data_IF_792745250275
#
_entry.id   IF_792745250275
#
_cell.length_a   1.000
_cell.length_b   1.000
_cell.length_c   1.000
_cell.angle_alpha   90.00
_cell.angle_beta   90.00
_cell.angle_gamma   90.00
#
_symmetry.space_group_name_H-M   'P 1'
#
loop_
_entity.id
_entity.type
_entity.pdbx_description
1 polymer ?
2 non-polymer ?
3 water ?
#
# COMPACT_ATOMS: atom_id res chain seq x y z
N UNK A 2 -31.97 -5.24 -2.52
CA UNK A 2 -30.74 -4.84 -1.74
C UNK A 2 -30.52 -5.81 -0.57
N UNK A 3 -29.26 -6.25 -0.45
CA UNK A 3 -28.73 -7.08 0.63
C UNK A 3 -28.64 -6.22 1.88
N UNK A 4 -29.01 -6.78 3.04
CA UNK A 4 -28.86 -6.09 4.32
C UNK A 4 -27.37 -5.79 4.54
N UNK A 5 -27.08 -4.79 5.38
CA UNK A 5 -25.69 -4.61 5.76
C UNK A 5 -25.26 -5.70 6.74
N UNK A 6 -26.22 -6.33 7.45
CA UNK A 6 -25.88 -7.49 8.26
C UNK A 6 -25.22 -8.55 7.38
N UNK A 7 -25.83 -8.81 6.21
CA UNK A 7 -25.34 -9.74 5.21
C UNK A 7 -23.97 -9.33 4.67
N UNK A 8 -23.77 -8.03 4.35
CA UNK A 8 -22.48 -7.54 3.86
C UNK A 8 -21.40 -7.82 4.89
N UNK A 9 -21.66 -7.39 6.15
CA UNK A 9 -20.69 -7.51 7.23
C UNK A 9 -20.36 -8.99 7.47
N UNK A 10 -21.39 -9.84 7.38
CA UNK A 10 -21.14 -11.26 7.60
C UNK A 10 -20.34 -11.84 6.45
N UNK A 11 -20.71 -11.50 5.21
CA UNK A 11 -19.99 -12.02 4.06
C UNK A 11 -18.53 -11.55 4.14
N UNK A 12 -18.29 -10.26 4.40
CA UNK A 12 -16.90 -9.84 4.36
C UNK A 12 -16.12 -10.45 5.53
N UNK A 13 -16.75 -10.57 6.72
CA UNK A 13 -16.08 -11.24 7.83
C UNK A 13 -15.67 -12.67 7.43
N UNK A 14 -16.54 -13.36 6.68
CA UNK A 14 -16.31 -14.76 6.31
C UNK A 14 -15.10 -14.90 5.36
N UNK A 15 -14.80 -13.84 4.59
CA UNK A 15 -13.67 -13.96 3.67
C UNK A 15 -12.38 -14.03 4.48
N UNK A 16 -12.33 -13.26 5.58
CA UNK A 16 -11.16 -13.30 6.44
C UNK A 16 -11.12 -14.61 7.24
N UNK A 17 -12.29 -15.03 7.74
CA UNK A 17 -12.43 -16.25 8.52
C UNK A 17 -11.92 -17.42 7.69
N UNK A 18 -12.26 -17.43 6.41
CA UNK A 18 -11.95 -18.61 5.61
C UNK A 18 -10.47 -18.62 5.20
N UNK A 19 -9.84 -17.46 5.08
CA UNK A 19 -8.42 -17.41 4.79
C UNK A 19 -7.68 -17.75 6.08
N UNK A 20 -8.45 -18.05 7.12
CA UNK A 20 -7.90 -18.33 8.45
C UNK A 20 -6.82 -17.31 8.81
N UNK A 21 -7.21 -16.04 8.90
CA UNK A 21 -6.33 -14.97 9.36
C UNK A 21 -7.21 -14.02 10.16
N UNK A 22 -6.64 -12.90 10.61
CA UNK A 22 -7.40 -11.85 11.23
C UNK A 22 -7.11 -10.55 10.49
N UNK A 23 -8.16 -9.77 10.23
CA UNK A 23 -7.90 -8.57 9.48
C UNK A 23 -9.12 -7.68 9.33
N UNK A 24 -8.88 -6.56 8.65
CA UNK A 24 -9.83 -5.47 8.49
C UNK A 24 -9.67 -4.95 7.06
N UNK A 25 -10.79 -4.65 6.36
CA UNK A 25 -10.75 -3.76 5.20
C UNK A 25 -11.56 -2.50 5.53
N UNK A 26 -10.91 -1.33 5.37
CA UNK A 26 -11.53 -0.02 5.55
C UNK A 26 -11.83 0.53 4.16
N UNK A 27 -13.06 1.01 3.95
CA UNK A 27 -13.56 1.54 2.70
C UNK A 27 -13.96 2.99 2.97
N UNK A 28 -13.50 3.91 2.12
CA UNK A 28 -13.94 5.29 2.26
C UNK A 28 -14.81 5.68 1.09
N UNK A 29 -16.02 6.20 1.39
CA UNK A 29 -16.99 6.64 0.41
C UNK A 29 -17.32 8.09 0.67
N UNK A 30 -16.68 8.97 -0.10
CA UNK A 30 -16.73 10.37 0.19
C UNK A 30 -15.93 10.65 1.44
N UNK A 31 -16.61 11.08 2.51
CA UNK A 31 -15.95 11.26 3.79
C UNK A 31 -16.26 10.11 4.75
N UNK A 32 -17.20 9.20 4.40
CA UNK A 32 -17.62 8.13 5.29
C UNK A 32 -16.64 6.95 5.27
N UNK A 33 -16.06 6.59 6.44
CA UNK A 33 -15.23 5.40 6.55
C UNK A 33 -16.07 4.25 7.07
N UNK A 34 -15.99 3.07 6.44
CA UNK A 34 -16.64 1.85 6.91
C UNK A 34 -15.58 0.79 7.16
N UNK A 35 -15.75 0.02 8.24
CA UNK A 35 -14.78 -0.96 8.69
C UNK A 35 -15.42 -2.34 8.58
N UNK A 36 -14.78 -3.26 7.85
CA UNK A 36 -15.33 -4.61 7.71
C UNK A 36 -14.25 -5.65 7.99
N UNK A 37 -14.67 -6.91 8.19
CA UNK A 37 -13.70 -7.98 8.37
C UNK A 37 -13.96 -8.77 9.66
N UNK A 38 -12.96 -9.50 10.14
CA UNK A 38 -13.20 -10.35 11.30
C UNK A 38 -12.43 -9.88 12.53
N UNK A 39 -11.82 -8.68 12.46
CA UNK A 39 -11.06 -8.16 13.59
C UNK A 39 -11.08 -6.63 13.58
N UNK A 40 -12.26 -6.07 13.85
CA UNK A 40 -12.50 -4.68 13.53
C UNK A 40 -11.52 -3.77 14.28
N UNK A 41 -11.06 -4.21 15.46
CA UNK A 41 -10.29 -3.34 16.35
C UNK A 41 -8.90 -3.04 15.74
N UNK A 42 -8.47 -3.82 14.77
CA UNK A 42 -7.23 -3.55 14.05
C UNK A 42 -7.25 -2.17 13.38
N UNK A 43 -8.43 -1.54 13.22
CA UNK A 43 -8.57 -0.34 12.41
C UNK A 43 -7.74 0.82 12.94
N UNK A 44 -7.53 0.90 14.26
CA UNK A 44 -6.86 2.09 14.78
C UNK A 44 -5.52 1.73 15.44
N UNK A 45 -5.01 0.53 15.15
CA UNK A 45 -3.77 0.01 15.67
C UNK A 45 -2.66 0.25 14.65
N UNK A 46 -1.44 0.54 15.13
CA UNK A 46 -0.28 0.80 14.30
C UNK A 46 0.43 -0.49 13.88
N UNK A 47 0.89 -0.55 12.61
CA UNK A 47 1.73 -1.60 12.05
C UNK A 47 2.75 -0.93 11.15
N UNK A 48 3.86 -1.63 10.89
CA UNK A 48 4.77 -1.09 9.90
C UNK A 48 4.04 -1.00 8.55
N UNK A 49 4.34 0.03 7.72
CA UNK A 49 3.69 0.17 6.42
C UNK A 49 4.18 -0.87 5.41
N UNK A 50 5.32 -1.50 5.71
CA UNK A 50 5.98 -2.45 4.81
C UNK A 50 6.02 -1.83 3.42
N UNK A 51 5.80 -2.62 2.35
CA UNK A 51 5.99 -2.08 1.01
C UNK A 51 4.95 -1.04 0.60
N UNK A 52 3.94 -0.76 1.46
CA UNK A 52 3.01 0.33 1.12
C UNK A 52 3.78 1.64 1.09
N UNK A 53 4.91 1.69 1.82
CA UNK A 53 5.71 2.90 1.85
C UNK A 53 6.29 3.24 0.48
N UNK A 55 4.88 3.82 -2.15
CA UNK A 55 4.07 4.87 -2.78
C UNK A 55 4.64 6.23 -2.43
N UNK A 56 4.91 6.44 -1.13
CA UNK A 56 5.45 7.70 -0.65
C UNK A 56 6.94 7.81 -0.99
N UNK A 57 7.68 6.69 -0.87
CA UNK A 57 9.08 6.64 -1.29
C UNK A 57 9.18 7.20 -2.71
N UNK A 58 8.34 6.69 -3.64
CA UNK A 58 8.39 7.10 -5.04
C UNK A 58 8.00 8.59 -5.22
N UNK A 59 6.97 9.07 -4.48
CA UNK A 59 6.56 10.48 -4.53
C UNK A 59 7.72 11.38 -4.13
N UNK A 60 8.37 11.03 -3.02
CA UNK A 60 9.51 11.78 -2.50
C UNK A 60 10.65 11.79 -3.52
N UNK A 61 11.00 10.64 -4.10
CA UNK A 61 12.16 10.58 -4.98
C UNK A 61 11.91 11.32 -6.30
N UNK A 62 10.69 11.23 -6.84
CA UNK A 62 10.40 11.88 -8.10
C UNK A 62 10.31 13.39 -7.87
N UNK A 63 9.64 13.80 -6.79
CA UNK A 63 9.48 15.22 -6.53
C UNK A 63 10.86 15.85 -6.37
N UNK A 64 11.81 15.09 -5.82
CA UNK A 64 13.07 15.68 -5.37
C UNK A 64 14.16 15.39 -6.39
N UNK A 65 13.76 14.87 -7.56
CA UNK A 65 14.65 14.65 -8.71
C UNK A 65 15.72 13.63 -8.34
N UNK A 66 15.33 12.59 -7.61
CA UNK A 66 16.29 11.54 -7.29
C UNK A 66 16.20 10.44 -8.32
N UNK A 67 15.17 10.52 -9.18
CA UNK A 67 14.97 9.54 -10.23
C UNK A 67 13.96 10.13 -11.20
N UNK A 68 13.87 9.53 -12.41
CA UNK A 68 12.80 9.82 -13.35
C UNK A 68 12.05 8.52 -13.57
N UNK A 69 10.90 8.61 -14.23
CA UNK A 69 10.05 7.44 -14.39
C UNK A 69 10.64 6.48 -15.42
N UNK A 70 11.68 6.87 -16.15
CA UNK A 70 12.09 5.99 -17.23
C UNK A 70 13.51 5.47 -16.97
N UNK A 71 14.15 6.04 -15.95
CA UNK A 71 15.47 5.62 -15.52
C UNK A 71 15.44 4.13 -15.15
N UNK A 72 16.53 3.43 -15.49
CA UNK A 72 16.60 2.00 -15.26
C UNK A 72 17.53 1.76 -14.07
N UNK A 73 17.01 1.23 -12.96
CA UNK A 73 17.85 0.81 -11.84
C UNK A 73 18.47 -0.55 -12.19
N UNK A 74 19.79 -0.60 -12.39
CA UNK A 74 20.44 -1.81 -12.86
C UNK A 74 20.64 -2.76 -11.68
N UNK A 75 20.34 -4.05 -11.88
CA UNK A 75 20.69 -5.06 -10.91
C UNK A 75 22.21 -5.10 -10.78
N UNK A 76 22.75 -5.09 -9.56
CA UNK A 76 24.20 -5.03 -9.42
C UNK A 76 24.85 -6.40 -9.61
N UNK A 77 24.04 -7.44 -9.85
CA UNK A 77 24.52 -8.79 -10.07
C UNK A 77 24.67 -9.62 -8.79
N UNK A 78 24.39 -9.02 -7.62
CA UNK A 78 24.44 -9.77 -6.38
C UNK A 78 23.13 -10.53 -6.20
N UNK A 79 23.22 -11.69 -5.54
CA UNK A 79 22.07 -12.52 -5.29
C UNK A 79 21.03 -11.72 -4.47
N UNK A 80 19.77 -11.80 -4.90
CA UNK A 80 18.67 -11.13 -4.22
C UNK A 80 17.82 -12.21 -3.57
N UNK A 81 16.94 -11.81 -2.64
CA UNK A 81 16.10 -12.77 -1.95
C UNK A 81 15.21 -13.56 -2.92
N UNK A 82 14.75 -12.91 -3.99
CA UNK A 82 13.85 -13.50 -4.96
C UNK A 82 14.46 -13.31 -6.34
N UNK A 83 14.57 -14.40 -7.13
CA UNK A 83 15.14 -14.31 -8.49
C UNK A 83 14.40 -13.35 -9.40
N UNK A 84 13.10 -13.14 -9.15
CA UNK A 84 12.38 -12.15 -9.95
C UNK A 84 13.00 -10.75 -9.82
N UNK A 85 13.75 -10.48 -8.72
CA UNK A 85 14.36 -9.16 -8.51
C UNK A 85 15.71 -9.04 -9.23
N UNK A 86 16.23 -10.15 -9.81
CA UNK A 86 17.57 -10.09 -10.39
C UNK A 86 17.51 -9.59 -11.83
N UNK A 87 17.05 -8.35 -12.00
CA UNK A 87 16.93 -7.76 -13.32
C UNK A 87 16.94 -6.25 -13.15
N UNK A 88 17.01 -5.56 -14.28
CA UNK A 88 17.07 -4.10 -14.35
C UNK A 88 15.63 -3.57 -14.44
N UNK A 89 15.32 -2.53 -13.67
CA UNK A 89 13.93 -2.08 -13.72
C UNK A 89 13.79 -0.59 -13.41
N UNK A 90 12.66 -0.04 -13.90
CA UNK A 90 12.19 1.30 -13.58
C UNK A 90 11.53 1.26 -12.20
N UNK A 91 11.25 2.45 -11.64
CA UNK A 91 10.46 2.57 -10.42
C UNK A 91 9.12 1.88 -10.62
N UNK A 92 8.55 2.02 -11.82
CA UNK A 92 7.26 1.40 -12.16
C UNK A 92 7.31 -0.12 -12.03
N UNK A 93 8.35 -0.72 -12.63
CA UNK A 93 8.47 -2.19 -12.62
C UNK A 93 8.80 -2.65 -11.19
N UNK A 94 9.63 -1.87 -10.47
CA UNK A 94 9.98 -2.20 -9.10
C UNK A 94 8.74 -2.13 -8.20
N UNK A 95 7.80 -1.22 -8.53
CA UNK A 95 6.57 -1.10 -7.75
C UNK A 95 5.74 -2.39 -7.90
N UNK A 96 5.60 -2.89 -9.14
CA UNK A 96 4.76 -4.06 -9.41
C UNK A 96 5.33 -5.32 -8.77
N UNK A 97 6.68 -5.41 -8.78
CA UNK A 97 7.40 -6.56 -8.25
C UNK A 97 7.67 -6.39 -6.76
N UNK A 98 7.30 -5.22 -6.19
CA UNK A 98 7.66 -4.87 -4.82
C UNK A 98 9.17 -5.11 -4.56
N UNK A 99 10.03 -4.68 -5.50
CA UNK A 99 11.47 -4.86 -5.41
C UNK A 99 12.13 -3.89 -4.42
N UNK A 100 12.32 -4.38 -3.19
CA UNK A 100 12.89 -3.67 -2.06
C UNK A 100 14.25 -3.04 -2.39
N UNK A 101 15.20 -3.78 -3.03
CA UNK A 101 16.53 -3.21 -3.29
C UNK A 101 16.45 -1.94 -4.15
N UNK A 102 15.49 -1.88 -5.08
CA UNK A 102 15.37 -0.67 -5.88
C UNK A 102 14.90 0.50 -5.02
N UNK A 103 13.93 0.24 -4.14
CA UNK A 103 13.37 1.30 -3.32
C UNK A 103 14.36 1.64 -2.18
N UNK A 104 15.27 0.71 -1.87
CA UNK A 104 16.31 1.07 -0.93
C UNK A 104 17.32 2.03 -1.56
N UNK A 105 17.68 1.76 -2.83
CA UNK A 105 18.56 2.65 -3.57
C UNK A 105 17.93 4.04 -3.61
N UNK A 106 16.65 4.14 -3.96
CA UNK A 106 16.00 5.43 -4.03
C UNK A 106 16.02 6.13 -2.66
N UNK A 107 15.76 5.37 -1.57
CA UNK A 107 15.78 5.96 -0.24
C UNK A 107 17.19 6.53 0.04
N UNK A 108 18.23 5.74 -0.24
CA UNK A 108 19.60 6.21 -0.08
C UNK A 108 19.86 7.48 -0.90
N UNK A 109 19.29 7.62 -2.09
CA UNK A 109 19.53 8.84 -2.87
C UNK A 109 18.89 10.02 -2.14
N UNK A 110 17.70 9.80 -1.60
CA UNK A 110 16.96 10.85 -0.94
C UNK A 110 17.73 11.30 0.30
N UNK A 111 18.24 10.30 1.07
CA UNK A 111 19.05 10.53 2.26
C UNK A 111 18.17 10.71 3.51
N UNK A 112 18.72 10.36 4.68
CA UNK A 112 17.97 10.36 5.94
C UNK A 112 17.32 11.72 6.20
N UNK A 113 18.13 12.77 6.10
CA UNK A 113 17.70 14.12 6.46
C UNK A 113 16.48 14.52 5.63
N UNK A 114 16.60 14.43 4.31
CA UNK A 114 15.51 14.84 3.44
C UNK A 114 14.33 13.90 3.58
N UNK A 115 14.60 12.61 3.86
CA UNK A 115 13.52 11.65 3.99
C UNK A 115 12.64 12.00 5.20
N UNK A 116 13.31 12.28 6.34
CA UNK A 116 12.65 12.64 7.58
C UNK A 116 11.81 13.89 7.37
N UNK A 117 12.36 14.88 6.66
CA UNK A 117 11.64 16.13 6.47
C UNK A 117 10.37 15.88 5.66
N UNK A 118 10.45 14.96 4.68
CA UNK A 118 9.34 14.79 3.76
C UNK A 118 8.25 13.96 4.42
N UNK A 119 8.68 12.95 5.19
CA UNK A 119 7.71 12.12 5.91
C UNK A 119 6.97 12.95 6.96
N UNK A 120 7.69 13.84 7.72
CA UNK A 120 7.01 14.79 8.61
C UNK A 120 6.12 15.73 7.82
N UNK A 121 6.61 16.26 6.69
CA UNK A 121 5.80 17.18 5.90
C UNK A 121 4.51 16.53 5.44
N UNK A 122 4.54 15.21 5.21
CA UNK A 122 3.35 14.56 4.69
C UNK A 122 2.44 14.13 5.84
N UNK A 123 2.95 14.12 7.08
CA UNK A 123 2.51 13.53 8.13
C UNK A 123 1.83 12.13 7.93
N UNK A 124 2.80 11.29 7.57
CA UNK A 124 2.49 9.90 7.24
C UNK A 124 2.64 9.06 8.51
N UNK A 125 1.56 8.38 8.92
CA UNK A 125 1.60 7.52 10.12
C UNK A 125 2.12 8.24 11.37
N UNK A 126 2.99 7.57 12.13
CA UNK A 126 3.61 8.18 13.31
C UNK A 126 4.75 9.12 12.88
N UNK A 127 4.99 9.25 11.58
CA UNK A 127 5.98 10.14 11.01
C UNK A 127 7.41 9.91 11.54
N UNK A 128 7.72 8.74 12.11
CA UNK A 128 9.06 8.56 12.68
C UNK A 128 9.90 7.58 11.85
N UNK A 129 11.06 8.05 11.34
CA UNK A 129 11.87 7.17 10.48
C UNK A 129 13.18 6.70 11.14
N UNK A 130 13.53 7.25 12.32
CA UNK A 130 14.70 6.79 13.05
C UNK A 130 16.00 7.13 12.32
N UNK A 131 16.95 6.20 12.32
CA UNK A 131 18.32 6.56 11.94
C UNK A 131 18.81 5.84 10.69
N UNK A 132 18.12 4.77 10.26
CA UNK A 132 18.55 3.99 9.11
C UNK A 132 17.57 4.22 7.95
N UNK A 133 18.03 4.95 6.93
CA UNK A 133 17.20 5.45 5.84
C UNK A 133 16.71 4.32 4.92
N UNK A 134 17.28 3.12 5.04
CA UNK A 134 17.01 2.06 4.07
C UNK A 134 16.15 0.93 4.63
N UNK A 135 15.64 1.03 5.86
CA UNK A 135 14.78 -0.05 6.34
C UNK A 135 13.71 0.36 7.35
N UNK A 136 13.39 1.66 7.44
CA UNK A 136 12.51 2.11 8.51
C UNK A 136 11.06 1.68 8.27
N UNK A 137 10.73 1.34 7.01
CA UNK A 137 9.37 1.00 6.65
C UNK A 137 9.18 -0.52 6.76
N UNK A 138 10.27 -1.27 6.94
CA UNK A 138 10.20 -2.72 7.01
C UNK A 138 10.12 -3.21 8.46
N UNK A 139 10.90 -2.61 9.37
CA UNK A 139 11.03 -3.13 10.74
C UNK A 139 10.74 -2.05 11.79
N UNK A 140 10.22 -0.91 11.39
CA UNK A 140 10.07 0.18 12.34
C UNK A 140 11.28 1.11 12.22
N UNK A 141 11.26 2.31 12.83
CA UNK A 141 10.17 2.72 13.73
C UNK A 141 8.90 3.30 13.10
N UNK A 142 8.88 3.47 11.78
CA UNK A 142 7.70 4.05 11.15
C UNK A 142 6.54 3.06 11.22
N UNK A 143 5.37 3.57 11.65
CA UNK A 143 4.17 2.76 11.82
C UNK A 143 2.98 3.59 11.38
N UNK A 144 1.87 2.91 11.03
CA UNK A 144 0.68 3.57 10.51
C UNK A 144 -0.53 2.69 10.81
N UNK A 145 -1.69 3.32 11.01
CA UNK A 145 -2.93 2.57 11.21
C UNK A 145 -3.61 2.37 9.86
N UNK A 146 -4.44 1.31 9.73
CA UNK A 146 -5.30 1.14 8.56
C UNK A 146 -6.18 2.35 8.21
N UNK A 147 -6.68 3.06 9.23
CA UNK A 147 -7.45 4.28 8.99
C UNK A 147 -6.54 5.31 8.30
N UNK A 148 -5.31 5.44 8.81
CA UNK A 148 -4.37 6.39 8.24
C UNK A 148 -4.01 6.00 6.79
N UNK A 149 -3.98 4.68 6.49
CA UNK A 149 -3.56 4.19 5.17
C UNK A 149 -4.67 4.48 4.15
N UNK A 150 -5.93 4.25 4.54
CA UNK A 150 -6.99 4.55 3.61
C UNK A 150 -7.07 6.06 3.40
N UNK A 151 -6.71 6.87 4.42
CA UNK A 151 -6.75 8.32 4.28
C UNK A 151 -5.61 8.82 3.38
N UNK A 152 -4.44 8.15 3.49
CA UNK A 152 -3.35 8.41 2.59
C UNK A 152 -3.75 8.07 1.15
N UNK A 153 -4.39 6.92 0.95
CA UNK A 153 -4.84 6.49 -0.36
C UNK A 153 -5.85 7.47 -0.92
N UNK A 154 -6.68 8.03 -0.02
CA UNK A 154 -7.75 8.93 -0.41
C UNK A 154 -7.10 10.23 -0.92
N UNK A 155 -6.07 10.68 -0.23
CA UNK A 155 -5.31 11.85 -0.63
C UNK A 155 -4.68 11.66 -2.01
N UNK A 156 -4.04 10.50 -2.24
CA UNK A 156 -3.27 10.29 -3.46
C UNK A 156 -4.25 10.21 -4.62
N UNK A 157 -5.32 9.45 -4.43
CA UNK A 157 -6.34 9.27 -5.45
C UNK A 157 -6.87 10.61 -5.94
N UNK A 158 -6.89 11.63 -5.07
CA UNK A 158 -7.53 12.90 -5.35
C UNK A 158 -6.48 14.00 -5.52
N UNK A 159 -5.21 13.60 -5.61
CA UNK A 159 -4.14 14.56 -5.82
C UNK A 159 -4.06 15.59 -4.70
N UNK A 160 -4.23 15.17 -3.43
CA UNK A 160 -4.30 16.12 -2.33
C UNK A 160 -3.02 16.15 -1.52
N UNK A 161 -2.12 15.19 -1.77
CA UNK A 161 -0.84 15.22 -1.10
C UNK A 161 -0.04 16.46 -1.51
N UNK A 162 0.91 16.93 -0.67
CA UNK A 162 1.68 18.14 -0.97
C UNK A 162 2.89 17.82 -1.87
N UNK A 163 2.59 17.44 -3.11
CA UNK A 163 3.58 17.23 -4.13
C UNK A 163 2.97 17.78 -5.42
N UNK A 164 3.80 18.06 -6.43
CA UNK A 164 3.24 18.47 -7.71
C UNK A 164 2.23 17.44 -8.15
N UNK A 165 1.26 17.92 -8.93
CA UNK A 165 0.26 17.06 -9.53
C UNK A 165 0.95 15.99 -10.37
N UNK A 166 1.98 16.40 -11.12
CA UNK A 166 2.68 15.51 -12.05
C UNK A 166 3.36 14.40 -11.25
N UNK A 167 3.98 14.74 -10.10
CA UNK A 167 4.55 13.69 -9.25
C UNK A 167 3.48 12.63 -8.91
N UNK A 168 2.30 13.11 -8.49
CA UNK A 168 1.23 12.25 -7.99
C UNK A 168 0.74 11.36 -9.12
N UNK A 169 0.59 11.96 -10.32
CA UNK A 169 0.09 11.24 -11.49
C UNK A 169 1.11 10.17 -11.92
N UNK A 170 2.40 10.51 -11.91
CA UNK A 170 3.43 9.54 -12.26
C UNK A 170 3.33 8.32 -11.33
N UNK A 171 3.15 8.58 -10.03
CA UNK A 171 3.12 7.49 -9.08
C UNK A 171 1.84 6.68 -9.27
N UNK A 172 0.72 7.36 -9.53
CA UNK A 172 -0.53 6.60 -9.62
C UNK A 172 -0.51 5.65 -10.81
N UNK A 173 0.18 6.07 -11.90
CA UNK A 173 0.32 5.23 -13.08
C UNK A 173 1.06 3.92 -12.72
N UNK A 174 1.87 3.93 -11.65
CA UNK A 174 2.68 2.77 -11.31
C UNK A 174 1.84 1.74 -10.56
N UNK A 175 0.58 2.06 -10.20
CA UNK A 175 -0.13 1.31 -9.18
C UNK A 175 -1.32 0.55 -9.75
N UNK A 176 -1.52 0.63 -11.07
CA UNK A 176 -2.65 -0.08 -11.65
C UNK A 176 -2.42 -1.58 -11.63
N UNK A 177 -3.31 -2.33 -10.94
CA UNK A 177 -3.04 -3.74 -10.71
C UNK A 177 -4.17 -4.57 -11.29
N UNK A 178 -5.30 -3.92 -11.60
CA UNK A 178 -6.43 -4.70 -12.07
C UNK A 178 -7.50 -3.81 -12.71
N UNK A 179 -8.14 -4.37 -13.74
CA UNK A 179 -9.35 -3.81 -14.34
C UNK A 179 -10.44 -4.89 -14.33
N UNK A 180 -11.64 -4.47 -13.90
CA UNK A 180 -12.78 -5.34 -13.71
C UNK A 180 -14.01 -4.52 -14.12
N UNK A 181 -14.76 -5.05 -15.11
CA UNK A 181 -15.96 -4.43 -15.67
C UNK A 181 -15.89 -2.91 -15.61
N UNK A 182 -14.91 -2.34 -16.30
CA UNK A 182 -14.88 -0.90 -16.41
C UNK A 182 -14.48 -0.19 -15.11
N UNK A 183 -14.16 -0.96 -14.06
CA UNK A 183 -13.48 -0.37 -12.91
C UNK A 183 -11.98 -0.66 -12.99
N UNK A 184 -11.19 0.32 -12.55
CA UNK A 184 -9.74 0.17 -12.38
C UNK A 184 -9.39 0.15 -10.90
N UNK A 185 -8.60 -0.86 -10.49
CA UNK A 185 -8.05 -0.91 -9.14
C UNK A 185 -6.59 -0.48 -9.14
N UNK A 186 -6.32 0.60 -8.38
CA UNK A 186 -4.99 1.10 -8.08
C UNK A 186 -4.67 0.75 -6.63
N UNK A 187 -3.54 0.07 -6.41
CA UNK A 187 -3.22 -0.34 -5.04
C UNK A 187 -1.77 -0.78 -4.97
N UNK A 188 -1.26 -0.79 -3.73
CA UNK A 188 0.07 -1.32 -3.47
C UNK A 188 -0.05 -2.37 -2.37
N UNK A 189 0.53 -3.56 -2.60
CA UNK A 189 0.60 -4.57 -1.56
C UNK A 189 1.71 -4.23 -0.55
N UNK A 190 1.58 -4.81 0.65
CA UNK A 190 2.64 -4.79 1.64
C UNK A 190 2.65 -6.16 2.33
N UNK A 191 3.86 -6.59 2.73
CA UNK A 191 4.04 -7.79 3.51
C UNK A 191 5.29 -7.60 4.34
N UNK A 192 5.09 -7.31 5.64
CA UNK A 192 6.18 -7.04 6.57
C UNK A 192 6.63 -8.35 7.20
N UNK A 193 7.72 -8.93 6.69
CA UNK A 193 8.14 -10.24 7.17
C UNK A 193 9.18 -10.13 8.28
N UNK A 194 9.79 -8.96 8.45
CA UNK A 194 10.75 -8.81 9.52
C UNK A 194 10.15 -8.20 10.79
N UNK A 195 8.83 -8.40 10.99
CA UNK A 195 8.15 -8.08 12.24
C UNK A 195 7.35 -9.31 12.65
N UNK A 196 6.91 -9.35 13.90
CA UNK A 196 6.13 -10.47 14.40
C UNK A 196 4.99 -9.95 15.27
N UNK A 197 3.71 -10.32 14.99
CA UNK A 197 3.35 -11.16 13.84
C UNK A 197 3.60 -10.39 12.52
N UNK A 198 3.57 -11.11 11.39
CA UNK A 198 3.75 -10.47 10.08
C UNK A 198 2.47 -9.74 9.65
N UNK A 199 2.65 -8.56 9.06
CA UNK A 199 1.50 -7.76 8.64
C UNK A 199 1.41 -7.84 7.12
N UNK A 200 0.18 -7.97 6.63
CA UNK A 200 -0.11 -7.89 5.20
C UNK A 200 -1.05 -6.70 4.90
N UNK A 201 -0.81 -6.05 3.76
CA UNK A 201 -1.55 -4.86 3.38
C UNK A 201 -1.97 -4.97 1.92
N UNK A 202 -3.15 -4.47 1.57
CA UNK A 202 -3.38 -3.94 0.23
C UNK A 202 -4.09 -2.58 0.33
N UNK A 203 -3.41 -1.53 -0.10
CA UNK A 203 -3.92 -0.18 0.04
C UNK A 203 -4.03 0.49 -1.32
N UNK A 204 -5.21 1.03 -1.63
CA UNK A 204 -5.40 1.77 -2.86
C UNK A 204 -6.80 2.36 -3.00
N UNK A 205 -7.34 2.31 -4.24
CA UNK A 205 -8.67 2.82 -4.53
C UNK A 205 -9.15 2.20 -5.83
N UNK A 206 -10.48 2.13 -5.94
CA UNK A 206 -11.20 1.77 -7.14
C UNK A 206 -11.54 3.06 -7.87
N UNK A 207 -11.12 3.15 -9.13
CA UNK A 207 -11.67 4.22 -9.95
C UNK A 207 -12.79 3.63 -10.81
N UNK A 208 -14.04 4.03 -10.53
CA UNK A 208 -15.20 3.47 -11.21
C UNK A 208 -15.34 4.08 -12.60
N UNK A 209 -16.06 3.38 -13.49
CA UNK A 209 -16.27 3.82 -14.86
C UNK A 209 -16.61 5.30 -14.89
N UNK A 210 -17.46 5.73 -13.95
CA UNK A 210 -18.11 7.03 -13.92
C UNK A 210 -17.25 8.15 -13.34
N UNK A 211 -16.01 7.87 -12.90
CA UNK A 211 -15.13 8.90 -12.35
C UNK A 211 -14.86 8.83 -10.83
N UNK A 212 -15.85 8.37 -10.02
CA UNK A 212 -15.74 8.26 -8.57
C UNK A 212 -14.59 7.33 -8.17
N UNK A 213 -13.79 7.78 -7.19
CA UNK A 213 -12.71 6.99 -6.63
C UNK A 213 -13.05 6.53 -5.21
N UNK A 214 -13.03 5.21 -5.00
CA UNK A 214 -13.35 4.61 -3.70
C UNK A 214 -12.09 4.04 -3.05
N UNK A 215 -11.43 4.75 -2.11
CA UNK A 215 -10.27 4.22 -1.39
C UNK A 215 -10.57 3.06 -0.43
N UNK A 216 -9.57 2.17 -0.28
CA UNK A 216 -9.62 1.05 0.64
C UNK A 216 -8.24 0.75 1.20
N UNK A 217 -8.23 0.17 2.40
CA UNK A 217 -7.02 -0.42 2.94
C UNK A 217 -7.38 -1.74 3.59
N UNK A 218 -6.79 -2.83 3.09
CA UNK A 218 -6.91 -4.11 3.78
C UNK A 218 -5.64 -4.29 4.59
N UNK A 219 -5.84 -4.79 5.81
CA UNK A 219 -4.76 -5.04 6.73
C UNK A 219 -5.03 -6.40 7.38
N UNK A 220 -4.07 -7.31 7.35
CA UNK A 220 -4.35 -8.59 7.97
C UNK A 220 -3.05 -9.17 8.53
N UNK A 221 -3.17 -10.32 9.21
CA UNK A 221 -2.01 -11.03 9.73
C UNK A 221 -1.59 -12.09 8.71
N UNK A 222 -0.35 -12.01 8.22
CA UNK A 222 0.18 -13.05 7.35
C UNK A 222 0.88 -14.08 8.26
N UNK A 223 0.74 -15.36 7.95
CA UNK A 223 1.57 -16.36 8.64
C UNK A 223 2.27 -17.20 7.60
N UNK A 224 3.29 -17.95 8.05
CA UNK A 224 4.07 -18.86 7.21
C UNK A 224 3.11 -19.74 6.39
N UNK A 225 3.42 -19.85 5.10
CA UNK A 225 2.67 -20.71 4.20
C UNK A 225 1.36 -20.09 3.74
N UNK A 226 1.15 -18.80 3.99
CA UNK A 226 0.01 -18.11 3.38
C UNK A 226 0.47 -17.58 2.03
N UNK A 227 -0.42 -17.56 1.06
CA UNK A 227 -0.02 -16.99 -0.22
C UNK A 227 -0.29 -15.48 -0.21
N UNK A 228 0.56 -14.72 -0.90
CA UNK A 228 0.44 -13.28 -1.00
C UNK A 228 -0.91 -12.83 -1.56
N UNK A 229 -1.43 -13.62 -2.52
CA UNK A 229 -2.57 -13.24 -3.33
C UNK A 229 -3.89 -13.30 -2.52
N UNK A 230 -3.83 -13.89 -1.32
CA UNK A 230 -4.96 -13.82 -0.40
C UNK A 230 -5.34 -12.35 -0.12
N UNK A 231 -4.35 -11.44 -0.11
CA UNK A 231 -4.67 -10.04 0.15
C UNK A 231 -5.56 -9.50 -0.96
N UNK A 232 -5.14 -9.78 -2.21
CA UNK A 232 -5.88 -9.46 -3.42
C UNK A 232 -7.27 -10.11 -3.41
N UNK A 233 -7.31 -11.42 -3.12
CA UNK A 233 -8.52 -12.20 -3.26
C UNK A 233 -9.58 -11.65 -2.32
N UNK A 234 -9.19 -11.41 -1.05
CA UNK A 234 -10.11 -10.92 -0.04
C UNK A 234 -10.60 -9.52 -0.42
N UNK A 235 -9.70 -8.69 -0.96
CA UNK A 235 -10.06 -7.35 -1.37
C UNK A 235 -11.12 -7.39 -2.48
N UNK A 236 -10.86 -8.19 -3.52
CA UNK A 236 -11.71 -8.18 -4.70
C UNK A 236 -13.09 -8.68 -4.30
N UNK A 237 -13.12 -9.72 -3.50
CA UNK A 237 -14.34 -10.32 -3.02
C UNK A 237 -15.16 -9.29 -2.24
N UNK A 238 -14.46 -8.48 -1.43
CA UNK A 238 -15.09 -7.48 -0.58
C UNK A 238 -15.63 -6.35 -1.41
N UNK A 239 -14.82 -5.86 -2.35
CA UNK A 239 -15.29 -4.75 -3.18
C UNK A 239 -16.49 -5.20 -4.01
N UNK A 240 -16.48 -6.46 -4.47
CA UNK A 240 -17.57 -6.95 -5.30
C UNK A 240 -18.81 -7.12 -4.43
N UNK A 241 -18.62 -7.71 -3.24
CA UNK A 241 -19.74 -7.95 -2.36
C UNK A 241 -20.45 -6.63 -2.12
N UNK A 242 -19.70 -5.53 -2.00
CA UNK A 242 -20.30 -4.23 -1.71
C UNK A 242 -20.77 -3.53 -2.98
N UNK A 243 -20.64 -4.20 -4.13
CA UNK A 243 -20.96 -3.60 -5.42
C UNK A 243 -20.07 -2.39 -5.77
N UNK A 244 -18.82 -2.38 -5.31
CA UNK A 244 -17.95 -1.28 -5.65
C UNK A 244 -17.28 -1.54 -7.00
N UNK A 245 -17.06 -2.84 -7.29
CA UNK A 245 -16.60 -3.29 -8.59
C UNK A 245 -17.61 -4.34 -9.08
#
# INVERSE_FOLDING_TARGET
>A
MHISSQQHEKAIKSYFDEAQTQGVIIIKEGKNLSTYGNALARANKEYVPASTFXMLNALIGLENHKATTNEIFKWDGKKRTYPMWEKDMTLGEAMALSAVPVYQELARRTGLELMQKEVKRVNFGNTNIGTQVDNFWLVGPLKITPVQEVNFADDLAHNRLPFKLETQEEVKKMLLIKEVNGSKIYAKSGWGMGVTPQVGWLTGWVEQANGKKIPFSLNLEMKEGMSGSIRNEITYKSLENLGII
#
